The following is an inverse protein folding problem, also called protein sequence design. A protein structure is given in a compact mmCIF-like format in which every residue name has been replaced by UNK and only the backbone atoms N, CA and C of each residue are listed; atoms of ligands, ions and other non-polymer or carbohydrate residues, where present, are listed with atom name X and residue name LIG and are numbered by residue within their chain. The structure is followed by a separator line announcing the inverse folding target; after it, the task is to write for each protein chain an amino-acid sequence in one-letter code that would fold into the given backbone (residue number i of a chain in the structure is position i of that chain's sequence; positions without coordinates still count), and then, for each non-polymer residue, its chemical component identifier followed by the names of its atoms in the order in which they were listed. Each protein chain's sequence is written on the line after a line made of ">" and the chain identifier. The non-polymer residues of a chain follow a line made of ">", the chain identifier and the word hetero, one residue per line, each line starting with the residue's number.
data_IF_582823343947
#
_entry.id   IF_582823343947
#
_cell.length_a   1.000
_cell.length_b   1.000
_cell.length_c   1.000
_cell.angle_alpha   90.00
_cell.angle_beta   90.00
_cell.angle_gamma   90.00
#
_symmetry.space_group_name_H-M   'P 1'
#
loop_
_entity.id
_entity.type
_entity.pdbx_description
1 polymer ?
#
# COMPACT_ATOMS: atom_id res chain seq x y z
N UNK A 1 2.31 8.86 19.87
CA UNK A 1 2.56 8.16 17.72
C UNK A 1 2.16 6.98 18.29
N UNK A 2 1.36 5.83 17.72
CA UNK A 2 1.36 4.78 17.40
C UNK A 2 2.49 4.66 16.96
N UNK A 3 3.04 3.96 17.17
CA UNK A 3 4.53 3.20 16.05
C UNK A 3 3.67 2.51 14.82
N UNK A 4 3.97 2.63 13.66
CA UNK A 4 3.79 1.98 12.61
C UNK A 4 4.22 0.82 12.39
N UNK A 5 3.16 -0.18 12.21
CA UNK A 5 3.52 -1.46 12.32
C UNK A 5 4.42 -1.92 10.89
N UNK A 6 5.58 -2.13 10.42
CA UNK A 6 6.38 -2.08 9.67
C UNK A 6 6.01 -3.17 8.98
N UNK A 7 5.60 -4.69 9.49
CA UNK A 7 5.14 -5.88 9.19
C UNK A 7 3.96 -5.64 8.17
N UNK A 8 3.32 -4.91 8.54
CA UNK A 8 1.87 -4.61 7.79
C UNK A 8 1.93 -3.83 6.51
N UNK A 9 2.67 -2.04 6.62
CA UNK A 9 2.83 -1.07 6.44
C UNK A 9 4.76 -0.82 5.99
N UNK A 10 5.07 -2.03 4.97
CA UNK A 10 6.45 -1.95 4.95
C UNK A 10 6.80 -0.75 3.89
N UNK A 11 8.27 -0.60 4.65
CA UNK A 11 8.96 0.63 4.17
C UNK A 11 9.77 -0.05 3.08
N UNK A 12 9.35 0.71 1.21
CA UNK A 12 10.06 0.20 0.70
C UNK A 12 11.66 0.97 0.41
N UNK A 13 12.99 -0.08 -0.11
CA UNK A 13 14.31 0.76 -0.46
C UNK A 13 14.27 1.13 -1.34
N UNK A 14 13.89 0.72 -2.77
CA UNK A 14 13.14 1.07 -3.86
C UNK A 14 12.85 2.94 -3.89
N UNK A 15 13.22 3.93 -5.06
CA UNK A 15 13.02 4.88 -5.44
C UNK A 15 12.31 4.94 -6.33
N UNK A 16 12.47 4.06 -7.54
CA UNK A 16 11.59 3.93 -8.93
C UNK A 16 11.18 2.63 -8.65
N UNK A 17 9.96 3.01 -10.08
CA UNK A 17 8.95 1.99 -10.00
C UNK A 17 9.39 1.18 -10.52
N UNK A 18 10.65 0.68 -11.28
CA UNK A 18 11.49 -0.44 -11.62
C UNK A 18 11.60 -1.21 -10.37
N UNK A 19 12.56 -0.77 -9.32
CA UNK A 19 12.86 -1.34 -8.20
C UNK A 19 11.42 -1.85 -7.23
N UNK A 20 10.39 -0.55 -7.10
CA UNK A 20 9.22 -0.78 -6.55
C UNK A 20 8.32 -1.94 -7.02
N UNK A 21 8.42 -2.23 -7.99
CA UNK A 21 7.65 -3.44 -8.63
C UNK A 21 8.82 -4.99 -8.08
N UNK A 22 9.74 -4.55 -8.23
CA UNK A 22 10.78 -5.80 -8.07
C UNK A 22 10.31 -6.54 -6.44
N UNK A 23 10.86 -5.35 -5.61
CA UNK A 23 10.51 -5.30 -4.26
C UNK A 23 8.93 -5.92 -4.19
N UNK A 24 7.88 -5.50 -4.71
CA UNK A 24 6.63 -5.94 -4.69
C UNK A 24 6.46 -7.36 -4.87
N UNK A 25 6.76 -7.76 -6.26
CA UNK A 25 7.16 -9.14 -6.83
C UNK A 25 7.52 -10.10 -5.85
N UNK A 26 8.44 -9.68 -5.07
CA UNK A 26 9.13 -10.26 -3.87
C UNK A 26 8.48 -10.20 -2.44
N UNK A 27 7.57 -9.12 -2.25
CA UNK A 27 6.54 -9.50 -1.23
C UNK A 27 5.34 -10.32 -1.67
N UNK A 28 5.15 -10.15 -2.95
CA UNK A 28 3.56 -11.10 -3.60
C UNK A 28 4.54 -12.17 -4.01
N UNK A 29 5.06 -13.21 -3.28
CA UNK A 29 5.92 -14.44 -3.56
C UNK A 29 6.30 -14.87 -5.18
N UNK A 30 6.98 -13.77 -5.78
CA UNK A 30 7.34 -14.03 -6.89
C UNK A 30 6.41 -13.67 -8.49
N UNK A 31 5.21 -13.24 -7.83
CA UNK A 31 4.13 -12.92 -9.13
C UNK A 31 4.38 -11.50 -9.39
N UNK A 32 4.57 -11.38 -10.64
CA UNK A 32 5.00 -10.09 -11.64
C UNK A 32 3.80 -9.24 -11.62
N UNK A 33 3.73 -8.00 -11.41
CA UNK A 33 3.22 -6.66 -10.80
C UNK A 33 4.26 -5.79 -11.79
N UNK A 34 3.26 -4.66 -12.24
CA UNK A 34 3.38 -3.50 -12.63
C UNK A 34 2.70 -2.41 -11.96
N UNK A 35 3.64 -1.50 -11.40
CA UNK A 35 2.65 -0.05 -11.01
C UNK A 35 2.44 0.91 -11.53
N UNK A 36 0.97 1.14 -11.34
CA UNK A 36 0.35 2.05 -12.49
C UNK A 36 1.09 3.10 -11.96
N UNK A 37 0.64 4.50 -13.39
CA UNK A 37 1.24 5.83 -12.85
C UNK A 37 -0.14 6.35 -12.29
N UNK A 38 -1.11 6.67 -12.66
CA UNK A 38 -2.39 6.92 -12.43
C UNK A 38 -2.63 6.61 -10.59
N UNK A 39 -2.67 7.68 -9.77
CA UNK A 39 -3.60 7.61 -8.65
C UNK A 39 -4.69 7.00 -8.58
N UNK A 40 -5.18 5.96 -7.39
CA UNK A 40 -6.27 5.46 -6.79
C UNK A 40 -6.94 6.49 -6.51
N UNK A 41 -8.39 6.10 -6.94
CA UNK A 41 -9.61 7.28 -6.59
C UNK A 41 -10.26 6.36 -5.47
N UNK A 42 -10.36 5.40 -5.36
CA UNK A 42 -11.64 4.47 -4.76
C UNK A 42 -10.93 4.85 -3.10
N UNK A 43 -12.28 4.46 -2.38
CA UNK A 43 -12.02 4.29 -0.70
C UNK A 43 -11.52 2.69 -0.14
N UNK A 44 -12.05 1.84 -1.10
CA UNK A 44 -12.44 0.13 -0.28
C UNK A 44 -10.87 -0.32 -1.49
N UNK A 45 -9.81 -1.26 -0.21
CA UNK A 45 -8.73 -1.69 -0.89
C UNK A 45 -9.01 -3.45 -0.66
N UNK A 46 -8.91 -4.07 -1.29
CA UNK A 46 -8.46 -6.23 -1.35
C UNK A 46 -7.88 -6.29 -2.53
N UNK A 47 -7.96 -7.64 -2.47
CA UNK A 47 -7.01 -8.20 -3.19
C UNK A 47 -7.71 -8.34 -5.07
N UNK A 48 -9.17 -7.72 -5.07
CA UNK A 48 -9.79 -7.95 -6.90
C UNK A 48 -9.51 -6.13 -7.06
N UNK A 49 -9.08 -5.20 -5.92
CA UNK A 49 -8.45 -3.74 -6.59
C UNK A 49 -6.88 -4.32 -6.85
N UNK A 50 -6.02 -4.85 -6.44
CA UNK A 50 -5.07 -5.00 -6.86
C UNK A 50 -4.16 -5.74 -5.20
N UNK A 51 -3.16 -6.64 -5.63
CA UNK A 51 -2.43 -7.58 -5.16
C UNK A 51 -1.51 -6.93 -3.83
N UNK A 52 -1.35 -5.71 -4.40
CA UNK A 52 -0.51 -4.67 -3.25
C UNK A 52 -0.48 -3.12 -3.48
N UNK A 53 -0.79 -2.26 -2.84
CA UNK A 53 -0.75 -1.07 -3.11
C UNK A 53 0.48 0.25 -2.39
N UNK A 54 0.89 0.90 -3.51
CA UNK A 54 1.98 1.72 -3.02
C UNK A 54 1.29 3.06 -2.09
N UNK A 55 1.91 3.20 -1.17
CA UNK A 55 1.32 4.64 -0.73
C UNK A 55 2.25 5.81 -0.35
N UNK A 56 2.48 6.71 -0.86
CA UNK A 56 3.21 8.03 -0.02
C UNK A 56 2.44 8.56 1.03
N UNK A 57 3.30 8.14 1.69
CA UNK A 57 2.93 8.54 3.38
C UNK A 57 3.50 9.65 3.67
N UNK A 58 3.99 11.06 2.88
CA UNK A 58 4.41 12.31 3.35
C UNK A 58 3.28 13.42 2.37
N UNK A 59 2.81 12.64 1.83
CA UNK A 59 1.90 13.49 0.62
C UNK A 59 0.25 13.09 0.80
N UNK A 60 -0.66 13.54 0.33
CA UNK A 60 -2.41 13.61 0.72
C UNK A 60 -2.51 13.57 2.28
N UNK A 61 -3.22 14.69 2.86
CA UNK A 61 -3.64 14.25 3.95
C UNK A 61 -4.97 12.92 4.33
N UNK A 62 -4.52 11.57 4.83
CA UNK A 62 -5.85 10.82 5.01
C UNK A 62 -4.91 9.75 6.17
N UNK A 63 -5.65 9.08 6.20
CA UNK A 63 -5.36 7.64 6.89
C UNK A 63 -5.95 6.93 6.00
N UNK A 64 -5.37 5.54 6.10
CA UNK A 64 -5.42 4.03 5.89
C UNK A 64 -5.51 3.06 7.08
N UNK A 65 -6.82 1.98 7.20
CA UNK A 65 -7.15 1.24 8.09
C UNK A 65 -6.87 0.09 7.50
N UNK A 66 -6.00 -0.70 7.78
CA UNK A 66 -5.67 -2.29 7.30
C UNK A 66 -6.49 -3.08 7.90
N UNK A 67 -6.93 -4.14 7.96
CA UNK A 67 -7.62 -5.23 8.50
C UNK A 67 -7.72 -6.87 8.03
N UNK A 68 -7.28 -7.33 8.95
CA UNK A 68 -7.20 -8.71 8.20
C UNK A 68 -8.93 -9.63 8.93
N UNK A 69 -9.42 -10.56 8.28
CA UNK A 69 -10.37 -11.40 8.27
C UNK A 69 -11.23 -11.85 9.82
N UNK A 70 -10.07 -11.75 10.59
CA UNK A 70 -10.12 -12.28 12.31
C UNK A 70 -9.42 -11.27 12.99
N UNK A 71 -9.20 -10.45 12.88
CA UNK A 71 -8.15 -9.10 13.06
C UNK A 71 -8.10 -8.00 13.58
N UNK A 72 -7.10 -7.82 14.68
CA UNK A 72 -6.81 -6.46 14.87
C UNK A 72 -6.72 -5.02 13.48
N UNK A 73 -7.14 -4.02 13.80
CA UNK A 73 -7.11 -2.75 12.57
C UNK A 73 -5.76 -1.89 13.14
N UNK A 74 -4.45 -1.75 11.69
CA UNK A 74 -3.19 -1.42 11.11
C UNK A 74 -3.72 -0.19 11.31
N UNK A 75 -3.19 1.06 11.47
CA UNK A 75 -3.24 2.45 11.07
C UNK A 75 -2.50 3.23 10.41
N UNK A 76 -2.17 3.35 9.15
CA UNK A 76 -1.54 4.25 8.78
C UNK A 76 -1.60 5.78 8.71
N UNK A 77 -1.44 6.71 9.60
CA UNK A 77 -1.62 8.24 8.79
C UNK A 77 -0.82 8.74 7.94
N UNK A 78 -1.52 9.42 6.89
CA UNK A 78 -0.83 10.05 5.66
C UNK A 78 -0.43 11.25 5.55
N UNK A 79 0.76 12.48 5.12
CA UNK A 79 0.46 13.90 5.20
C UNK A 79 2.19 14.14 5.22
N UNK A 80 2.15 15.24 5.13
CA UNK A 80 3.72 15.96 5.33
C UNK A 80 4.20 16.04 6.89
N UNK A 81 3.63 16.04 7.62
CA UNK A 81 3.74 15.66 8.94
C UNK A 81 4.00 14.68 9.80
N UNK A 82 3.83 13.49 8.79
CA UNK A 82 3.90 12.05 9.38
C UNK A 82 4.86 11.49 9.06
N UNK A 83 5.66 12.54 8.58
CA UNK A 83 7.22 11.68 8.21
C UNK A 83 7.57 10.19 7.62
N UNK A 84 6.45 9.56 7.25
CA UNK A 84 6.05 8.29 6.80
C UNK A 84 7.28 7.59 6.21
N UNK A 85 7.16 8.54 4.92
CA UNK A 85 8.20 8.36 3.32
C UNK A 85 6.69 6.86 3.09
N UNK A 86 7.53 6.66 1.52
CA UNK A 86 6.60 5.81 0.96
C UNK A 86 6.30 4.50 1.95
N UNK A 87 5.46 3.71 1.27
CA UNK A 87 4.73 2.32 2.31
C UNK A 87 4.08 1.69 1.23
N UNK A 88 3.99 -0.11 1.53
CA UNK A 88 3.65 -0.96 0.32
C UNK A 88 2.80 -1.63 1.64
N UNK A 89 1.60 -1.60 1.01
CA UNK A 89 0.47 -2.47 2.20
C UNK A 89 -0.14 -4.26 0.65
N UNK A 90 0.65 -4.75 1.41
CA UNK A 90 0.37 -6.26 0.85
C UNK A 90 -1.34 -6.08 1.28
N UNK A 91 -2.16 -7.04 -0.19
CA UNK A 91 -3.57 -6.99 0.47
C UNK A 91 -3.77 -8.80 -0.02
N UNK A 92 -3.16 -9.41 -1.13
CA UNK A 92 -3.34 -10.83 -1.30
C UNK A 92 -3.25 -11.81 -0.30
N UNK A 93 -2.87 -11.43 0.76
CA UNK A 93 -2.86 -12.26 2.34
C UNK A 93 -4.47 -11.96 2.69
N UNK A 94 -5.45 -11.99 2.11
CA UNK A 94 -7.15 -11.62 2.67
C UNK A 94 -6.95 -10.33 3.38
N UNK A 95 -6.03 -9.60 3.58
CA UNK A 95 -6.32 -7.99 3.76
C UNK A 95 -7.20 -7.30 3.23
N UNK A 96 -8.04 -6.32 3.73
CA UNK A 96 -9.09 -5.39 3.68
C UNK A 96 -8.34 -3.86 4.05
N UNK A 97 -7.94 -2.82 3.45
CA UNK A 97 -7.54 -1.58 3.65
C UNK A 97 -8.77 -0.53 3.16
N UNK A 98 -9.41 0.73 3.96
CA UNK A 98 -10.22 1.26 3.90
C UNK A 98 -9.54 2.48 4.06
N UNK A 99 -9.48 3.75 2.85
CA UNK A 99 -8.52 5.09 2.79
C UNK A 99 -10.10 6.61 3.26
N UNK A 100 -9.52 6.59 4.20
CA UNK A 100 -9.88 7.98 4.83
C UNK A 100 -9.19 9.07 4.32
N UNK A 101 -10.47 10.21 3.51
CA UNK A 101 -9.81 11.71 3.12
C UNK A 101 -8.43 11.25 2.09
N UNK A 102 -7.70 12.08 1.77
CA UNK A 102 -6.82 12.29 0.03
C UNK A 102 -5.61 11.94 0.82
N UNK A 103 -5.49 10.49 1.26
CA UNK A 103 -4.09 9.43 0.72
C UNK A 103 -4.01 9.50 -0.92
N UNK A 104 -2.73 9.12 -1.11
CA UNK A 104 -2.07 9.34 -2.63
C UNK A 104 -1.54 7.37 -2.39
N UNK A 105 -2.05 7.09 -3.83
CA UNK A 105 -1.95 5.83 -3.68
C UNK A 105 -1.59 5.46 -5.35
N UNK A 106 -0.98 4.44 -5.16
CA UNK A 106 -0.76 3.88 -6.60
C UNK A 106 -0.99 2.10 -6.61
N UNK A 107 -1.18 2.06 -7.99
CA UNK A 107 -1.80 -0.08 -7.50
C UNK A 107 -0.53 -0.49 -7.71
N UNK A 108 -0.34 -2.21 -7.55
CA UNK A 108 0.42 -2.95 -8.16
C UNK A 108 0.04 -3.82 -8.73
N UNK A 109 -0.49 -4.09 -10.10
CA UNK A 109 -1.62 -4.68 -10.78
C UNK A 109 -0.69 -5.79 -11.67
N UNK A 110 -1.14 -7.15 -11.57
CA UNK A 110 -0.86 -7.99 -12.32
C UNK A 110 -1.30 -7.54 -13.82
N UNK A 111 -0.22 -7.81 -14.96
CA UNK A 111 -0.53 -7.93 -16.21
C UNK A 111 -0.77 -9.59 -16.51
N UNK A 112 -1.95 -9.82 -16.73
CA UNK A 112 -1.88 -11.39 -17.92
C UNK A 112 -1.42 -11.06 -18.50
N UNK A 113 -0.50 -12.05 -18.56
CA UNK A 113 0.65 -12.71 -19.45
C UNK A 113 -0.14 -12.92 -21.43
#
# INVERSE_FOLDING_TARGET
>A
MNEINEFVFQRPTAQDDKGLEEEAKSLLKGKAVTLETEYFKGKILDSNIAPAVLIHGDEGEGVIHSRVAEGSIDILSTGPKTGSGQRILVLSDGRTGLVFRNVLLRRFVCRDA
#
